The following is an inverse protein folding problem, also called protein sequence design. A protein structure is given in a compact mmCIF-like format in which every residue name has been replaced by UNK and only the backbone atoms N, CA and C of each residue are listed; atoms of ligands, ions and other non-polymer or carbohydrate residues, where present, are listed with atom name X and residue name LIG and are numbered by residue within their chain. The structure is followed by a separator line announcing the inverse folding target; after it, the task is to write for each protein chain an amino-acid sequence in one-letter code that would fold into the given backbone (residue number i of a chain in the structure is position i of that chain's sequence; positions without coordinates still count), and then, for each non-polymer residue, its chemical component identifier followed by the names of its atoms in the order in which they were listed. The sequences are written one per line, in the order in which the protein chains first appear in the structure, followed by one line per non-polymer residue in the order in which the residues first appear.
data_IF_675259344354
#
_entry.id   IF_675259344354
#
_cell.length_a   1.000
_cell.length_b   1.000
_cell.length_c   1.000
_cell.angle_alpha   90.00
_cell.angle_beta   90.00
_cell.angle_gamma   90.00
#
_symmetry.space_group_name_H-M   'P 1'
#
loop_
_entity.id
_entity.type
_entity.pdbx_description
1 polymer ?
#
# COMPACT_ATOMS: atom_id res chain seq x y z
N UNK A 1 6.86 18.06 -29.02
CA UNK A 1 7.67 17.45 -30.50
C UNK A 1 7.83 15.96 -30.24
N UNK A 2 8.38 15.51 -28.99
CA UNK A 2 8.52 14.05 -28.74
C UNK A 2 6.76 12.92 -29.36
N UNK A 3 5.90 13.49 -28.45
CA UNK A 3 4.58 12.80 -28.95
C UNK A 3 4.07 12.98 -30.07
N UNK A 4 4.74 14.07 -31.00
CA UNK A 4 4.38 14.21 -32.48
C UNK A 4 5.07 13.50 -33.37
N UNK A 5 6.71 13.41 -33.14
CA UNK A 5 7.58 13.43 -34.33
C UNK A 5 7.62 11.90 -34.34
N UNK A 6 8.14 10.95 -32.60
CA UNK A 6 8.70 9.96 -32.60
C UNK A 6 7.67 9.10 -31.91
N UNK A 7 6.74 8.61 -32.00
CA UNK A 7 5.91 8.11 -30.95
C UNK A 7 5.21 6.84 -31.78
N UNK A 8 5.87 6.45 -33.15
CA UNK A 8 5.90 5.10 -32.96
C UNK A 8 7.45 5.01 -34.23
N UNK A 9 8.32 5.59 -33.75
CA UNK A 9 10.08 5.61 -33.83
C UNK A 9 10.78 4.36 -32.82
N UNK A 10 11.00 3.11 -32.87
CA UNK A 10 11.84 2.53 -32.35
C UNK A 10 13.50 2.79 -32.35
N UNK A 11 13.46 3.69 -33.20
CA UNK A 11 15.02 4.50 -33.67
C UNK A 11 14.88 5.60 -33.20
N UNK A 12 15.38 6.90 -32.92
CA UNK A 12 15.22 8.06 -33.03
C UNK A 12 16.98 8.59 -33.06
N UNK A 13 17.21 8.85 -34.26
CA UNK A 13 18.68 9.55 -34.47
C UNK A 13 18.74 10.81 -34.01
N UNK A 14 19.15 11.02 -32.54
CA UNK A 14 20.16 12.85 -32.61
C UNK A 14 21.02 12.84 -33.26
N UNK A 15 21.54 13.62 -34.03
CA UNK A 15 21.99 14.11 -35.14
C UNK A 15 23.37 14.71 -34.23
N UNK A 16 24.51 14.12 -34.06
CA UNK A 16 25.92 14.31 -33.63
C UNK A 16 26.49 15.69 -33.50
N UNK A 17 25.75 16.66 -33.99
CA UNK A 17 26.23 18.23 -33.99
C UNK A 17 25.31 18.81 -33.12
N UNK A 18 24.13 17.83 -32.42
CA UNK A 18 22.88 18.55 -31.75
C UNK A 18 22.62 18.53 -30.41
N UNK A 19 23.12 17.38 -29.76
CA UNK A 19 23.14 17.17 -28.33
C UNK A 19 24.53 16.26 -28.15
N UNK A 20 25.67 17.06 -27.15
CA UNK A 20 26.55 16.26 -26.49
C UNK A 20 25.89 14.72 -25.92
N UNK A 21 26.68 13.78 -25.48
CA UNK A 21 26.41 12.50 -24.85
C UNK A 21 26.30 13.13 -23.33
N UNK A 22 26.75 13.98 -22.92
CA UNK A 22 27.08 13.63 -21.57
C UNK A 22 25.55 14.35 -21.40
N UNK A 23 24.93 15.89 -22.03
CA UNK A 23 24.25 16.72 -22.03
C UNK A 23 22.63 15.78 -21.99
N UNK A 24 23.05 14.58 -23.04
CA UNK A 24 21.67 13.73 -23.07
C UNK A 24 21.66 12.53 -21.78
N UNK A 25 22.57 12.53 -21.33
CA UNK A 25 22.88 11.70 -20.23
C UNK A 25 21.80 12.54 -18.79
N UNK A 26 22.60 13.42 -19.13
CA UNK A 26 21.98 14.94 -17.34
C UNK A 26 20.28 15.48 -17.91
N UNK A 27 20.16 15.20 -18.86
CA UNK A 27 18.84 15.30 -19.51
C UNK A 27 17.97 14.09 -19.04
N UNK A 28 18.27 12.49 -19.51
CA UNK A 28 17.77 11.68 -19.04
C UNK A 28 17.46 11.35 -17.51
N UNK A 29 19.03 11.74 -16.46
CA UNK A 29 18.73 12.17 -15.43
C UNK A 29 17.90 12.99 -14.76
N UNK A 30 17.00 13.94 -15.59
CA UNK A 30 16.61 15.11 -15.42
C UNK A 30 15.03 14.60 -14.92
N UNK A 31 14.79 13.50 -16.05
CA UNK A 31 13.68 13.11 -16.35
C UNK A 31 13.12 12.28 -15.55
N UNK A 32 13.92 11.12 -15.26
CA UNK A 32 13.72 10.05 -14.05
C UNK A 32 13.96 10.55 -12.97
N UNK A 33 14.94 11.55 -12.26
CA UNK A 33 14.59 11.87 -10.91
C UNK A 33 14.61 13.21 -10.67
N UNK A 34 14.34 14.47 -11.49
CA UNK A 34 14.33 16.10 -11.45
C UNK A 34 15.91 16.39 -11.15
N UNK A 35 16.80 15.42 -10.90
CA UNK A 35 18.20 16.20 -10.65
C UNK A 35 18.54 16.80 -11.67
N UNK A 36 19.20 17.52 -11.44
CA UNK A 36 20.04 18.51 -12.44
C UNK A 36 21.68 18.40 -11.67
N UNK A 37 22.62 17.90 -12.56
CA UNK A 37 23.64 18.60 -11.73
C UNK A 37 24.23 19.89 -11.98
N UNK A 38 24.70 20.38 -11.14
CA UNK A 38 25.10 22.29 -11.28
C UNK A 38 26.37 22.72 -11.33
N UNK A 39 27.14 21.34 -11.01
CA UNK A 39 28.57 21.58 -11.68
C UNK A 39 28.89 20.96 -13.24
N UNK A 40 28.27 21.66 -13.49
CA UNK A 40 28.67 21.38 -15.13
C UNK A 40 29.70 22.41 -15.87
N UNK A 41 30.56 21.67 -16.67
CA UNK A 41 31.46 22.87 -18.10
C UNK A 41 30.22 23.66 -18.44
N UNK A 42 30.93 24.96 -18.85
CA UNK A 42 29.79 25.88 -20.01
C UNK A 42 29.35 25.48 -21.17
N UNK A 43 30.22 24.59 -21.73
CA UNK A 43 29.88 24.60 -22.96
C UNK A 43 28.71 22.91 -23.23
N UNK A 44 28.61 21.99 -21.99
CA UNK A 44 27.50 21.29 -21.75
C UNK A 44 26.74 21.82 -21.27
N UNK A 45 26.59 23.07 -20.29
CA UNK A 45 25.42 23.75 -19.95
C UNK A 45 24.53 24.47 -21.23
N UNK A 46 25.85 24.89 -21.89
CA UNK A 46 25.33 25.69 -23.44
C UNK A 46 24.23 24.79 -24.28
N UNK A 47 24.50 23.38 -24.17
CA UNK A 47 23.96 22.53 -25.03
C UNK A 47 23.01 21.74 -24.50
N UNK A 48 23.05 21.95 -23.46
CA UNK A 48 21.49 21.73 -22.62
C UNK A 48 20.49 22.37 -22.48
N UNK A 49 21.26 23.72 -22.16
CA UNK A 49 20.10 24.85 -22.58
C UNK A 49 19.67 24.81 -24.33
N UNK A 50 20.36 24.48 -25.27
CA UNK A 50 19.78 24.41 -26.85
C UNK A 50 19.19 22.89 -26.10
N UNK A 51 19.41 22.17 -26.05
CA UNK A 51 18.12 20.82 -26.07
C UNK A 51 16.91 21.01 -25.30
N UNK A 52 17.18 21.46 -24.02
CA UNK A 52 16.13 21.61 -23.03
C UNK A 52 15.13 22.75 -24.03
N UNK A 53 15.22 23.71 -24.69
CA UNK A 53 14.50 24.62 -26.01
C UNK A 53 14.05 23.66 -27.14
N UNK A 54 14.86 22.92 -27.68
CA UNK A 54 14.38 21.64 -28.78
C UNK A 54 13.80 20.67 -28.56
N UNK A 55 13.89 20.03 -27.41
CA UNK A 55 12.70 19.44 -26.73
C UNK A 55 11.37 19.51 -26.10
N UNK A 56 11.42 20.28 -25.80
CA UNK A 56 10.18 21.47 -24.92
C UNK A 56 9.85 21.02 -23.69
N UNK A 57 11.14 21.02 -22.92
CA UNK A 57 11.70 20.82 -21.65
C UNK A 57 11.72 22.32 -21.12
N UNK A 58 10.55 22.91 -21.20
CA UNK A 58 10.10 24.60 -20.73
C UNK A 58 10.86 24.61 -19.26
N UNK A 59 10.21 23.79 -18.20
CA UNK A 59 11.17 23.70 -17.26
C UNK A 59 12.38 23.82 -16.84
N UNK A 60 12.89 23.12 -17.31
CA UNK A 60 13.96 22.68 -17.34
C UNK A 60 15.29 23.76 -17.67
N UNK A 61 14.43 24.31 -18.97
CA UNK A 61 15.21 25.45 -19.88
C UNK A 61 15.11 26.54 -18.76
N UNK A 62 14.10 26.94 -17.78
CA UNK A 62 14.36 28.10 -17.40
C UNK A 62 14.89 28.21 -15.99
N UNK A 63 14.55 26.40 -15.56
CA UNK A 63 15.78 26.74 -14.26
C UNK A 63 17.51 26.60 -14.92
N UNK A 64 18.04 26.46 -15.73
CA UNK A 64 19.19 26.24 -16.36
C UNK A 64 19.63 27.58 -16.83
N UNK A 65 18.65 28.54 -17.10
CA UNK A 65 18.72 30.30 -17.17
C UNK A 65 19.33 30.52 -15.81
N UNK A 66 18.40 30.91 -14.39
CA UNK A 66 18.28 30.69 -13.46
C UNK A 66 19.63 30.42 -12.64
N UNK A 67 20.14 29.29 -13.08
CA UNK A 67 21.18 29.02 -12.15
C UNK A 67 22.54 29.85 -11.93
N UNK A 68 22.59 31.33 -12.79
CA UNK A 68 23.48 32.22 -12.28
C UNK A 68 23.62 33.04 -11.23
N UNK A 69 22.52 32.58 -9.92
CA UNK A 69 22.68 33.21 -8.92
C UNK A 69 22.56 31.61 -7.62
N UNK A 70 23.68 31.95 -6.79
CA UNK A 70 23.58 30.94 -5.54
C UNK A 70 22.54 29.65 -4.94
N UNK A 71 23.61 29.38 -4.43
CA UNK A 71 23.21 27.74 -3.42
C UNK A 71 21.84 27.24 -2.93
N UNK A 72 21.12 28.43 -2.58
CA UNK A 72 20.25 28.34 -1.65
C UNK A 72 19.33 28.66 -2.87
N UNK A 73 18.78 29.07 -3.69
CA UNK A 73 17.79 28.77 -5.13
C UNK A 73 18.01 26.95 -5.13
N UNK A 74 19.44 25.92 -5.49
CA UNK A 74 19.43 25.20 -5.61
C UNK A 74 18.46 23.86 -4.77
N UNK A 75 18.27 24.22 -3.11
CA UNK A 75 17.96 23.40 -2.49
C UNK A 75 15.91 23.89 -2.29
N UNK A 76 15.75 24.60 -2.81
CA UNK A 76 14.15 25.40 -3.00
C UNK A 76 13.35 24.93 -4.63
N UNK A 77 14.45 24.79 -5.20
CA UNK A 77 13.89 24.27 -6.90
C UNK A 77 13.89 22.86 -6.85
N UNK A 78 14.77 22.03 -6.46
CA UNK A 78 14.61 20.29 -5.82
C UNK A 78 13.47 20.25 -5.23
N UNK A 79 12.76 20.76 -3.91
CA UNK A 79 11.41 20.66 -3.10
C UNK A 79 10.28 20.46 -4.66
N UNK A 80 10.04 21.86 -5.43
CA UNK A 80 9.09 22.16 -6.46
C UNK A 80 9.45 21.01 -7.09
N UNK A 81 10.53 20.82 -7.95
CA UNK A 81 10.55 19.38 -8.84
C UNK A 81 9.89 18.26 -8.32
N UNK A 82 10.04 17.99 -7.24
CA UNK A 82 9.95 16.73 -6.56
C UNK A 82 8.48 16.88 -6.49
N UNK A 83 7.55 17.92 -6.04
CA UNK A 83 6.17 18.50 -6.18
C UNK A 83 5.94 18.12 -7.43
N UNK A 84 6.32 18.80 -8.61
CA UNK A 84 6.00 18.52 -9.82
C UNK A 84 5.82 16.92 -10.76
N UNK A 85 6.81 16.20 -10.15
CA UNK A 85 6.73 14.96 -10.30
C UNK A 85 5.64 13.83 -9.81
N UNK A 86 5.45 14.78 -8.58
CA UNK A 86 4.12 13.86 -8.16
C UNK A 86 3.43 14.16 -8.37
N UNK A 87 2.92 15.18 -9.04
CA UNK A 87 1.33 15.47 -9.72
C UNK A 87 1.30 14.81 -10.88
N UNK A 88 2.24 14.81 -11.73
CA UNK A 88 2.52 14.25 -13.34
C UNK A 88 2.06 13.16 -13.01
N UNK A 89 2.73 12.59 -12.05
CA UNK A 89 2.60 10.79 -11.16
C UNK A 89 1.42 10.66 -11.39
N UNK A 90 0.72 11.62 -10.25
CA UNK A 90 -0.81 11.01 -9.78
C UNK A 90 -1.53 11.94 -11.41
N UNK A 91 -1.62 12.38 -11.83
CA UNK A 91 -2.23 12.68 -13.12
C UNK A 91 -2.07 11.60 -14.28
N UNK A 92 -1.00 11.03 -14.23
CA UNK A 92 -0.75 9.52 -15.12
C UNK A 92 -1.42 8.63 -14.65
N UNK A 93 -1.98 8.81 -13.02
CA UNK A 93 -2.33 7.04 -12.51
C UNK A 93 -3.88 7.40 -12.92
N UNK A 94 -4.41 8.68 -12.78
CA UNK A 94 -5.98 9.02 -13.11
C UNK A 94 -5.73 8.82 -14.48
N UNK A 95 -4.92 9.29 -15.36
CA UNK A 95 -5.18 9.03 -16.95
C UNK A 95 -5.61 7.39 -16.93
N UNK A 96 -4.57 6.25 -16.33
CA UNK A 96 -4.27 5.28 -16.73
C UNK A 96 -5.80 4.34 -16.10
N UNK A 97 -6.28 4.94 -14.39
CA UNK A 97 -7.84 4.62 -14.44
C UNK A 97 -8.95 4.85 -15.39
N UNK A 98 -8.86 5.92 -16.22
CA UNK A 98 -9.89 6.21 -17.09
C UNK A 98 -10.25 5.49 -18.29
N UNK A 99 -8.78 4.61 -18.10
CA UNK A 99 -9.10 4.07 -19.21
C UNK A 99 -8.83 2.13 -18.92
N UNK A 100 -9.35 2.21 -17.61
CA UNK A 100 -9.61 0.59 -17.27
C UNK A 100 -11.45 0.47 -17.67
N UNK A 101 -10.73 -0.85 -18.25
CA UNK A 101 -12.61 -0.60 -19.01
C UNK A 101 -13.72 -2.25 -17.55
N UNK A 102 -15.02 -1.91 -17.98
CA UNK A 102 -15.49 -3.03 -17.82
C UNK A 102 -15.58 -3.79 -19.25
N UNK A 103 -15.75 -4.89 -19.47
CA UNK A 103 -15.50 -5.51 -20.84
C UNK A 103 -16.52 -6.78 -21.37
N UNK A 104 -16.73 -7.20 -22.21
CA UNK A 104 -17.52 -8.53 -22.67
C UNK A 104 -16.28 -9.40 -23.77
N UNK A 105 -16.32 -10.29 -23.67
CA UNK A 105 -15.47 -11.63 -24.30
C UNK A 105 -16.40 -11.32 -25.19
N UNK A 106 -15.37 -11.01 -26.40
CA UNK A 106 -15.80 -11.56 -28.28
C UNK A 106 -15.03 -12.74 -28.79
N UNK A 107 -15.40 -13.60 -29.69
CA UNK A 107 -14.72 -14.07 -30.59
C UNK A 107 -13.39 -13.56 -31.29
N UNK A 108 -12.12 -14.87 -31.00
CA UNK A 108 -11.00 -14.17 -31.06
C UNK A 108 -9.88 -13.66 -30.28
N UNK A 109 -10.53 -13.54 -28.79
CA UNK A 109 -9.45 -13.00 -27.67
C UNK A 109 -9.49 -11.75 -27.78
N UNK A 110 -10.45 -10.75 -28.48
CA UNK A 110 -11.25 -9.71 -28.24
C UNK A 110 -12.05 -9.18 -26.93
N UNK A 111 -11.80 -8.17 -26.24
CA UNK A 111 -12.67 -7.64 -25.41
C UNK A 111 -13.37 -6.55 -25.96
N UNK A 112 -14.24 -6.53 -25.53
CA UNK A 112 -14.86 -4.90 -26.18
C UNK A 112 -15.53 -4.43 -24.83
N UNK A 113 -14.88 -2.83 -25.08
CA UNK A 113 -15.76 -2.10 -23.74
C UNK A 113 -16.70 -1.97 -23.37
N UNK A 114 -17.63 -2.09 -22.68
CA UNK A 114 -19.41 -2.15 -22.14
C UNK A 114 -19.10 -0.53 -21.92
N UNK A 115 -18.54 0.04 -20.53
CA UNK A 115 -18.59 1.22 -19.79
C UNK A 115 -16.93 0.65 -19.16
N UNK A 116 -16.59 2.42 -19.07
CA UNK A 116 -15.46 2.29 -17.80
C UNK A 116 -15.42 2.50 -16.90
N UNK A 117 -14.64 1.57 -16.38
CA UNK A 117 -14.88 0.72 -14.83
C UNK A 117 -14.81 2.52 -13.41
N UNK A 118 -14.04 3.60 -13.83
CA UNK A 118 -14.11 4.67 -13.07
C UNK A 118 -15.49 5.53 -13.25
N UNK A 119 -16.66 4.64 -13.74
CA UNK A 119 -17.48 5.78 -14.35
C UNK A 119 -17.46 7.28 -14.86
N UNK A 120 -16.18 7.38 -15.10
CA UNK A 120 -15.88 8.60 -15.76
C UNK A 120 -15.60 8.87 -17.22
N UNK A 121 -15.89 9.62 -17.94
CA UNK A 121 -15.67 9.92 -19.16
C UNK A 121 -14.43 9.71 -19.56
N UNK A 122 -13.94 8.86 -20.67
CA UNK A 122 -11.87 8.93 -21.33
C UNK A 122 -11.83 10.10 -21.27
N UNK A 123 -10.66 10.50 -20.69
CA UNK A 123 -10.20 11.89 -20.23
C UNK A 123 -8.66 11.96 -21.10
N UNK A 124 -8.33 10.64 -21.77
CA UNK A 124 -7.27 10.87 -22.60
C UNK A 124 -7.46 9.77 -23.70
N UNK A 125 -7.12 9.90 -24.85
CA UNK A 125 -6.94 8.46 -26.03
C UNK A 125 -6.09 7.20 -25.79
N UNK A 126 -7.22 5.93 -25.04
CA UNK A 126 -6.17 4.73 -24.90
C UNK A 126 -4.60 4.30 -24.92
N UNK A 127 -4.46 4.66 -26.29
CA UNK A 127 -3.06 4.85 -26.56
C UNK A 127 -2.14 6.10 -26.22
N UNK A 128 -2.76 6.76 -25.67
CA UNK A 128 -1.85 7.69 -24.28
C UNK A 128 -1.30 7.33 -23.59
N UNK A 129 -1.54 6.45 -22.66
CA UNK A 129 -1.15 6.04 -21.82
C UNK A 129 -0.27 5.08 -21.83
N UNK A 130 0.66 4.51 -23.25
CA UNK A 130 1.60 3.60 -23.07
C UNK A 130 1.51 2.62 -22.55
N UNK A 131 0.53 2.15 -22.10
CA UNK A 131 0.02 0.65 -21.42
C UNK A 131 1.26 -0.83 -21.96
N UNK A 132 1.75 -1.62 -21.29
CA UNK A 132 2.48 -2.99 -22.25
C UNK A 132 1.94 -4.02 -21.80
N UNK A 133 1.11 -4.24 -20.67
CA UNK A 133 0.01 -5.23 -20.29
C UNK A 133 -1.29 -4.52 -19.59
N UNK A 134 -2.11 -5.98 -19.29
CA UNK A 134 -3.73 -5.44 -19.13
C UNK A 134 -3.72 -6.70 -17.65
N UNK A 135 -4.51 -6.36 -16.85
CA UNK A 135 -4.70 -7.22 -15.85
C UNK A 135 -6.25 -7.20 -15.73
N UNK A 136 -6.64 -8.49 -15.80
CA UNK A 136 -7.90 -8.45 -15.59
C UNK A 136 -8.26 -9.26 -14.48
N UNK A 137 -9.65 -8.50 -14.11
CA UNK A 137 -10.27 -8.95 -12.37
C UNK A 137 -11.62 -9.71 -13.07
N UNK A 138 -12.47 -10.03 -11.65
CA UNK A 138 -13.70 -10.62 -11.56
C UNK A 138 -14.50 -9.84 -12.42
N UNK A 139 -15.71 -10.02 -13.10
CA UNK A 139 -16.68 -9.30 -13.84
C UNK A 139 -16.20 -9.00 -15.10
N UNK A 140 -14.99 -9.30 -15.57
CA UNK A 140 -14.51 -8.87 -16.86
C UNK A 140 -14.10 -7.52 -16.91
N UNK A 141 -13.53 -6.98 -15.08
CA UNK A 141 -12.90 -5.57 -15.30
C UNK A 141 -11.80 -5.64 -15.97
N UNK A 142 -10.72 -4.52 -16.16
CA UNK A 142 -9.41 -4.78 -17.53
C UNK A 142 -8.69 -3.44 -16.78
N UNK A 143 -7.82 -3.72 -16.42
CA UNK A 143 -6.90 -2.36 -16.26
C UNK A 143 -5.98 -2.82 -16.73
N UNK A 144 -5.55 -2.23 -18.04
CA UNK A 144 -4.40 -1.49 -18.99
C UNK A 144 -3.07 -0.89 -18.20
N UNK A 145 -1.98 -1.56 -18.08
CA UNK A 145 -1.02 -0.65 -16.98
C UNK A 145 0.50 -1.38 -17.46
N UNK A 146 1.35 -1.27 -16.50
CA UNK A 146 3.29 -0.99 -16.93
C UNK A 146 4.01 -1.99 -15.99
N UNK A 147 4.43 -2.95 -17.14
CA UNK A 147 5.08 -3.78 -16.35
C UNK A 147 5.98 -3.27 -15.57
N UNK A 148 6.69 -1.82 -16.03
CA UNK A 148 7.82 -1.31 -15.08
C UNK A 148 7.32 -1.04 -13.75
N UNK A 149 5.69 -0.72 -13.51
CA UNK A 149 5.10 -0.58 -12.28
C UNK A 149 4.62 -1.42 -11.59
N UNK A 150 4.31 -2.67 -12.21
CA UNK A 150 3.99 -3.60 -11.44
C UNK A 150 5.14 -4.42 -10.74
N UNK A 151 5.71 -4.47 -11.73
CA UNK A 151 7.19 -5.13 -11.00
C UNK A 151 7.92 -4.38 -10.10
N UNK A 152 7.11 -3.12 -9.53
CA UNK A 152 8.06 -2.64 -7.94
C UNK A 152 7.64 -3.72 -6.76
N UNK A 153 6.07 -4.53 -7.58
CA UNK A 153 5.61 -5.26 -6.12
C UNK A 153 6.40 -6.89 -6.71
N UNK A 154 6.33 -7.43 -5.15
CA UNK A 154 7.26 -8.82 -5.79
C UNK A 154 6.75 -9.95 -6.23
N UNK A 155 5.36 -9.90 -5.75
CA UNK A 155 4.02 -10.68 -6.29
C UNK A 155 4.46 -10.53 -7.88
N UNK A 156 4.06 -9.65 -8.68
CA UNK A 156 4.33 -9.15 -9.91
C UNK A 156 5.28 -9.80 -10.52
N UNK A 157 6.35 -8.79 -9.42
CA UNK A 157 8.06 -9.33 -10.64
C UNK A 157 8.18 -11.07 -10.63
N UNK A 158 7.80 -11.60 -9.58
CA UNK A 158 8.23 -13.21 -9.52
C UNK A 158 7.22 -13.63 -10.72
N UNK A 159 5.93 -13.14 -10.70
CA UNK A 159 5.10 -14.08 -11.94
C UNK A 159 5.63 -13.66 -13.15
N UNK A 160 6.03 -11.96 -13.38
CA UNK A 160 6.26 -11.78 -14.80
C UNK A 160 7.51 -12.03 -15.34
N UNK A 161 8.77 -12.26 -14.33
CA UNK A 161 9.87 -12.44 -14.66
C UNK A 161 10.48 -14.21 -14.20
N UNK A 162 9.93 -14.65 -13.73
CA UNK A 162 9.42 -16.59 -13.19
C UNK A 162 9.38 -16.87 -14.12
N UNK A 163 9.30 -18.41 -14.13
CA UNK A 163 9.46 -19.73 -15.12
C UNK A 163 7.96 -19.98 -15.25
N UNK A 164 6.67 -18.76 -15.34
CA UNK A 164 5.51 -18.93 -15.10
C UNK A 164 4.70 -18.90 -16.58
N UNK A 165 3.63 -19.48 -16.80
CA UNK A 165 2.78 -19.14 -17.78
C UNK A 165 2.44 -17.80 -18.57
N UNK A 166 2.28 -17.46 -17.41
CA UNK A 166 1.94 -15.61 -17.04
C UNK A 166 2.90 -14.12 -18.07
N UNK A 167 4.70 -15.45 -18.28
CA UNK A 167 5.71 -14.33 -18.88
C UNK A 167 5.47 -14.65 -20.23
N UNK A 168 4.43 -15.74 -20.68
CA UNK A 168 3.90 -15.87 -22.06
C UNK A 168 2.60 -15.53 -22.60
N UNK A 169 1.84 -14.61 -21.93
CA UNK A 169 0.63 -14.47 -21.48
C UNK A 169 0.07 -13.53 -22.62
N UNK A 170 -1.01 -14.29 -23.75
CA UNK A 170 -1.48 -13.78 -25.17
C UNK A 170 -2.32 -12.97 -25.02
N UNK A 171 -1.49 -12.33 -25.91
CA UNK A 171 -1.83 -10.68 -26.42
C UNK A 171 -3.64 -10.87 -26.74
N UNK A 172 -4.41 -10.30 -26.36
CA UNK A 172 -5.97 -9.51 -26.96
C UNK A 172 -5.55 -8.62 -27.16
N UNK A 173 -6.90 -8.49 -27.90
CA UNK A 173 -7.58 -6.96 -28.47
C UNK A 173 -8.37 -6.18 -27.52
N UNK A 174 -8.06 -5.12 -27.37
CA UNK A 174 -9.14 -4.22 -26.46
C UNK A 174 -9.48 -2.93 -27.06
N UNK A 175 -10.92 -3.27 -27.63
CA UNK A 175 -11.73 -2.23 -27.96
C UNK A 175 -12.53 -1.51 -27.43
N UNK A 176 -12.02 -0.07 -27.72
CA UNK A 176 -13.07 1.04 -27.05
C UNK A 176 -13.55 1.62 -28.07
N UNK A 177 -14.66 2.48 -27.23
CA UNK A 177 -16.05 3.00 -28.01
C UNK A 177 -15.76 4.11 -29.19
N UNK A 178 -14.27 4.74 -29.29
CA UNK A 178 -13.80 5.35 -30.50
C UNK A 178 -13.21 4.43 -31.60
N UNK A 179 -13.06 3.30 -31.55
CA UNK A 179 -12.42 2.42 -32.18
C UNK A 179 -10.89 2.37 -32.44
N UNK A 180 -10.31 3.21 -31.15
CA UNK A 180 -8.86 2.72 -30.33
C UNK A 180 -8.95 1.57 -30.23
N UNK A 181 -8.13 0.65 -30.53
CA UNK A 181 -7.75 -0.61 -29.91
C UNK A 181 -6.44 -0.70 -29.04
N UNK A 182 -6.38 -1.58 -28.21
CA UNK A 182 -5.05 -1.68 -28.01
C UNK A 182 -4.42 -3.30 -27.84
N UNK A 183 -3.17 -3.56 -28.26
CA UNK A 183 -2.78 -4.99 -28.19
C UNK A 183 -2.19 -5.08 -27.35
N UNK A 184 -2.40 -5.73 -25.96
CA UNK A 184 -1.29 -6.11 -24.35
C UNK A 184 -1.76 -7.38 -24.15
N UNK A 185 -0.57 -8.27 -23.84
CA UNK A 185 -0.62 -9.25 -23.02
C UNK A 185 -1.79 -9.64 -22.06
N UNK A 186 -2.63 -10.40 -21.76
CA UNK A 186 -3.93 -10.57 -21.03
C UNK A 186 -3.52 -11.11 -19.90
N UNK A 187 -3.43 -10.77 -18.48
CA UNK A 187 -3.32 -11.70 -17.50
C UNK A 187 -4.54 -11.54 -16.18
N UNK A 188 -4.76 -12.62 -16.05
CA UNK A 188 -6.10 -12.96 -14.87
C UNK A 188 -5.73 -12.63 -13.14
N UNK A 189 -6.05 -12.18 -12.80
CA UNK A 189 -6.18 -12.28 -11.03
C UNK A 189 -7.48 -12.75 -10.69
N UNK A 190 -7.09 -13.68 -9.37
CA UNK A 190 -8.40 -13.94 -8.82
C UNK A 190 -8.22 -13.36 -7.69
N UNK A 191 -9.61 -13.18 -6.80
CA UNK A 191 -9.88 -13.19 -5.50
C UNK A 191 -9.57 -12.07 -5.39
N UNK A 192 -9.57 -10.70 -6.42
CA UNK A 192 -9.22 -9.49 -6.03
C UNK A 192 -10.42 -8.00 -6.47
N UNK A 193 -10.57 -7.58 -5.53
CA UNK A 193 -11.69 -6.68 -5.77
C UNK A 193 -11.33 -5.18 -6.58
N UNK A 194 -11.73 -4.93 -7.79
CA UNK A 194 -11.79 -4.02 -8.67
C UNK A 194 -11.31 -2.92 -7.64
N UNK A 195 -12.31 -2.24 -7.20
CA UNK A 195 -12.28 -1.17 -6.79
C UNK A 195 -10.79 -1.43 -5.58
N UNK A 196 -11.02 -2.11 -4.76
CA UNK A 196 -9.75 -2.14 -3.95
C UNK A 196 -8.01 -1.92 -4.91
N UNK A 197 -8.16 -3.00 -6.08
CA UNK A 197 -6.93 -3.09 -6.43
C UNK A 197 -6.57 -1.56 -7.63
N UNK A 198 -7.82 -0.93 -8.08
CA UNK A 198 -8.03 -0.16 -9.06
C UNK A 198 -7.89 1.55 -8.40
N UNK A 199 -7.96 1.60 -7.35
CA UNK A 199 -7.92 2.39 -6.32
C UNK A 199 -7.10 2.75 -5.39
N UNK A 200 -6.20 1.68 -4.65
CA UNK A 200 -5.31 1.61 -4.04
C UNK A 200 -4.52 0.95 -4.37
N UNK A 201 -4.37 0.14 -5.18
CA UNK A 201 -2.98 -1.13 -5.11
C UNK A 201 -2.34 -0.31 -6.16
N UNK A 202 -3.24 -0.37 -7.12
CA UNK A 202 -2.28 0.80 -8.64
C UNK A 202 -2.12 2.12 -7.79
N UNK A 203 -2.77 2.87 -7.25
CA UNK A 203 -2.63 4.19 -6.70
C UNK A 203 -1.35 3.86 -6.01
N UNK A 204 -0.96 3.53 -5.21
CA UNK A 204 0.10 2.96 -4.20
C UNK A 204 1.53 2.59 -5.61
N UNK A 205 1.12 1.71 -5.96
CA UNK A 205 2.25 1.23 -7.19
C UNK A 205 3.05 2.62 -7.66
N UNK A 206 1.90 3.79 -8.40
CA UNK A 206 2.19 4.38 -9.47
C UNK A 206 2.62 5.80 -8.26
N UNK A 207 2.22 6.18 -7.23
CA UNK A 207 2.31 7.41 -6.93
C UNK A 207 3.57 7.41 -5.14
N UNK A 208 3.35 6.13 -4.81
CA UNK A 208 3.94 5.88 -3.70
C UNK A 208 2.92 6.28 -2.35
N UNK A 209 1.44 6.85 -3.01
CA UNK A 209 0.97 7.17 -1.81
C UNK A 209 -0.57 6.56 -2.18
N UNK A 210 -1.31 6.60 -0.91
CA UNK A 210 -2.74 5.76 -0.89
C UNK A 210 -3.50 6.23 0.04
N UNK A 211 -4.78 6.91 -0.30
CA UNK A 211 -5.15 7.55 0.53
C UNK A 211 -6.86 6.48 1.15
N UNK A 212 -6.65 5.18 2.25
CA UNK A 212 -7.31 4.66 2.47
C UNK A 212 -8.27 4.78 3.38
N UNK A 213 -9.76 5.08 3.12
CA UNK A 213 -10.63 5.31 4.09
C UNK A 213 -11.12 3.52 5.22
N UNK A 214 -11.74 4.35 5.97
CA UNK A 214 -12.03 3.31 6.88
C UNK A 214 -13.04 2.50 6.56
N UNK A 215 -13.98 2.53 5.75
CA UNK A 215 -14.77 1.22 4.86
C UNK A 215 -13.93 0.00 4.75
N UNK A 216 -12.99 0.49 3.74
CA UNK A 216 -12.01 -0.11 2.68
C UNK A 216 -10.56 -0.58 3.24
N UNK A 217 -10.52 -0.16 4.71
CA UNK A 217 -8.92 -0.38 5.41
C UNK A 217 -8.79 -2.20 5.49
N UNK A 218 -10.12 -2.53 5.89
CA UNK A 218 -10.00 -4.20 5.89
C UNK A 218 -9.38 -5.01 4.56
N UNK A 219 -10.44 -4.53 3.14
CA UNK A 219 -10.34 -5.57 2.14
C UNK A 219 -8.93 -4.83 1.66
N UNK A 220 -8.18 -3.74 1.46
CA UNK A 220 -6.60 -3.15 0.95
C UNK A 220 -5.87 -3.96 1.81
N UNK A 221 -6.49 -4.29 3.66
CA UNK A 221 -5.30 -5.21 4.09
C UNK A 221 -5.35 -6.26 3.64
N UNK A 222 -5.79 -6.95 3.00
CA UNK A 222 -6.00 -8.25 3.27
C UNK A 222 -5.33 -8.91 1.31
N UNK A 223 -5.72 -7.70 0.75
CA UNK A 223 -4.81 -7.91 -1.27
C UNK A 223 -3.82 -7.39 -0.89
N UNK A 224 -3.46 -6.34 0.08
CA UNK A 224 -1.78 -5.96 0.16
C UNK A 224 -1.20 -6.96 0.56
N UNK A 225 -1.81 -7.96 1.66
CA UNK A 225 -1.11 -9.04 2.01
C UNK A 225 -0.81 -9.86 0.94
N UNK A 226 -1.97 -10.33 0.77
CA UNK A 226 -1.70 -11.48 -0.59
C UNK A 226 -1.06 -10.98 -2.12
N UNK A 227 -0.89 -9.55 -1.89
CA UNK A 227 0.10 -9.45 -2.97
C UNK A 227 1.54 -9.16 -2.74
N UNK A 228 1.65 -9.19 -1.82
CA UNK A 228 3.35 -9.08 -0.66
C UNK A 228 3.27 -7.67 -1.09
N UNK A 229 2.33 -6.79 -0.38
CA UNK A 229 2.70 -4.89 -0.41
C UNK A 229 2.76 -4.92 0.67
N UNK A 230 4.15 -5.06 1.61
CA UNK A 230 4.30 -4.44 2.88
C UNK A 230 4.11 -3.41 3.86
N UNK A 231 4.52 -1.96 2.80
CA UNK A 231 3.99 -0.72 2.69
C UNK A 231 2.13 -0.10 2.45
N UNK A 232 1.66 -0.95 1.67
CA UNK A 232 0.27 -0.77 1.70
C UNK A 232 -0.31 -1.13 2.83
N UNK A 233 0.18 -2.56 3.25
CA UNK A 233 -0.03 -3.49 4.28
C UNK A 233 -0.42 -2.67 5.28
N UNK A 234 0.74 -2.30 5.89
CA UNK A 234 1.27 -1.41 7.08
C UNK A 234 0.05 -0.24 7.08
N UNK A 235 -0.30 0.76 6.17
CA UNK A 235 -0.99 2.15 5.69
C UNK A 235 -2.42 1.63 5.99
N UNK A 236 -2.93 0.21 6.05
CA UNK A 236 -4.67 0.06 5.69
C UNK A 236 -4.28 -0.19 7.71
N UNK A 237 -3.49 -0.99 7.77
CA UNK A 237 -3.45 -1.56 9.58
C UNK A 237 -3.40 -0.33 10.56
N UNK A 238 -2.89 0.80 9.66
CA UNK A 238 -2.99 1.70 10.35
C UNK A 238 -4.09 2.63 10.75
N UNK A 239 -4.83 2.57 9.31
CA UNK A 239 -6.06 3.40 9.21
C UNK A 239 -7.32 2.48 10.47
N UNK A 240 -7.20 1.17 9.96
CA UNK A 240 -7.72 0.31 11.10
C UNK A 240 -7.24 0.08 12.70
N UNK A 241 -6.33 0.76 13.00
CA UNK A 241 -6.12 1.12 14.53
C UNK A 241 -6.17 2.57 14.94
N UNK A 242 -6.29 3.29 14.30
CA UNK A 242 -6.65 4.26 14.46
C UNK A 242 -8.23 4.74 14.52
N UNK A 243 -9.02 3.71 14.20
CA UNK A 243 -10.54 3.72 15.03
C UNK A 243 -10.61 3.58 16.07
N UNK A 244 -11.93 3.97 16.62
CA UNK A 244 -11.96 3.81 18.20
C UNK A 244 -13.00 2.67 18.52
N UNK A 245 -14.29 2.30 17.25
CA UNK A 245 -14.58 0.94 17.23
C UNK A 245 -13.81 0.25 16.23
N UNK A 246 -13.70 -1.26 16.45
CA UNK A 246 -14.12 -1.87 15.01
C UNK A 246 -14.41 -1.93 14.08
N UNK A 247 -13.79 -1.40 12.72
CA UNK A 247 -14.64 -1.77 11.32
C UNK A 247 -15.35 -2.64 10.52
N UNK A 248 -14.78 -4.00 11.73
CA UNK A 248 -15.61 -5.25 11.26
C UNK A 248 -15.80 -5.92 12.86
N UNK A 249 -16.11 -7.19 12.56
CA UNK A 249 -16.42 -8.12 14.18
C UNK A 249 -15.12 -8.25 14.53
N UNK A 250 -14.62 -7.63 16.03
CA UNK A 250 -13.37 -7.61 16.83
C UNK A 250 -12.91 -9.33 16.51
N UNK A 251 -13.59 -10.33 16.33
CA UNK A 251 -12.90 -11.58 15.96
C UNK A 251 -12.26 -12.06 15.01
N UNK A 252 -13.05 -11.54 14.00
CA UNK A 252 -12.48 -11.82 13.02
C UNK A 252 -11.18 -10.71 12.31
N UNK A 253 -11.16 -9.26 13.15
CA UNK A 253 -10.60 -8.55 12.97
C UNK A 253 -8.87 -9.59 13.97
N UNK A 254 -8.92 -9.74 15.01
CA UNK A 254 -7.93 -10.91 15.49
C UNK A 254 -7.38 -11.85 14.95
N UNK A 255 -8.49 -12.65 14.43
CA UNK A 255 -8.07 -13.62 13.80
C UNK A 255 -7.04 -13.42 12.23
N UNK A 256 -7.68 -12.61 11.57
CA UNK A 256 -6.78 -11.53 10.59
C UNK A 256 -5.67 -11.17 10.97
N UNK A 257 -5.37 -10.59 12.06
CA UNK A 257 -4.43 -10.09 12.66
C UNK A 257 -3.51 -11.27 12.81
N UNK A 258 -3.61 -12.36 13.72
CA UNK A 258 -3.04 -13.29 13.82
C UNK A 258 -2.25 -14.22 12.62
N UNK A 259 -3.71 -14.70 11.45
CA UNK A 259 -2.76 -15.22 10.44
C UNK A 259 -1.74 -14.46 9.40
N UNK A 260 -2.48 -12.78 9.07
CA UNK A 260 -1.60 -11.79 8.68
C UNK A 260 -0.19 -11.62 9.45
N UNK A 261 0.04 -11.71 10.98
CA UNK A 261 1.11 -11.36 11.71
C UNK A 261 1.43 -9.86 11.61
N UNK A 262 0.16 -9.27 12.05
CA UNK A 262 -0.15 -8.11 11.89
C UNK A 262 -0.16 -7.55 13.45
N UNK A 263 1.17 -7.73 14.10
CA UNK A 263 1.48 -7.14 15.55
C UNK A 263 0.69 -5.96 15.87
N UNK A 264 1.25 -4.87 15.06
CA UNK A 264 0.01 -3.50 15.66
C UNK A 264 -1.65 -4.06 15.52
N UNK A 265 -2.19 -4.72 14.61
CA UNK A 265 -3.53 -4.54 14.51
C UNK A 265 -3.94 -5.62 15.69
N UNK A 266 -3.28 -6.77 16.35
CA UNK A 266 -3.51 -7.65 17.47
C UNK A 266 -3.05 -7.03 18.09
N UNK A 267 -2.51 -6.37 18.59
CA UNK A 267 -2.43 -5.09 20.45
C UNK A 267 -3.54 -4.27 20.40
N UNK A 268 -4.06 -3.81 19.28
CA UNK A 268 -5.48 -3.05 18.62
C UNK A 268 -7.16 -3.85 19.32
N UNK A 269 -7.05 -5.05 19.33
CA UNK A 269 -7.98 -6.01 19.15
C UNK A 269 -7.58 -6.33 20.61
N UNK A 270 -6.83 -6.51 21.48
CA UNK A 270 -6.36 -7.15 22.49
C UNK A 270 -7.11 -5.93 23.56
N UNK A 271 -5.98 -4.97 23.50
CA UNK A 271 -6.72 -3.43 23.94
C UNK A 271 -8.17 -3.41 23.71
N UNK A 272 -8.83 -3.63 22.83
CA UNK A 272 -10.53 -3.14 22.55
C UNK A 272 -10.88 -4.58 23.69
N UNK A 273 -10.61 -5.62 23.98
CA UNK A 273 -11.20 -6.73 24.63
C UNK A 273 -10.86 -6.41 26.02
N UNK A 274 -9.34 -6.11 26.19
CA UNK A 274 -9.06 -5.45 27.84
C UNK A 274 -10.39 -4.32 28.23
N UNK A 275 -10.53 -2.99 27.02
CA UNK A 275 -11.78 -2.19 27.29
C UNK A 275 -12.83 -2.52 28.14
N UNK A 276 -13.44 -3.59 27.23
CA UNK A 276 -14.83 -4.13 27.15
C UNK A 276 -14.67 -5.68 28.07
N UNK A 277 -13.85 -5.74 28.63
CA UNK A 277 -13.59 -7.19 29.36
C UNK A 277 -15.36 -8.30 29.64
N UNK A 278 -15.95 -7.28 30.28
CA UNK A 278 -17.22 -7.67 30.96
C UNK A 278 -17.98 -7.92 29.69
N UNK A 279 -17.97 -7.63 28.66
CA UNK A 279 -18.99 -8.17 26.95
C UNK A 279 -18.36 -9.20 26.43
N UNK A 280 -16.89 -10.13 27.17
CA UNK A 280 -16.16 -10.89 26.32
C UNK A 280 -15.51 -12.06 27.24
N UNK A 281 -15.23 -11.86 28.36
CA UNK A 281 -15.35 -12.70 29.01
C UNK A 281 -15.74 -14.36 28.75
N UNK A 282 -16.85 -14.13 28.93
CA UNK A 282 -17.85 -15.52 29.38
C UNK A 282 -18.41 -15.89 27.54
N UNK A 283 -17.56 -15.16 26.65
CA UNK A 283 -18.41 -15.79 25.39
C UNK A 283 -17.43 -16.91 24.70
N UNK A 284 -17.92 -17.48 24.11
CA UNK A 284 -17.25 -19.39 23.84
C UNK A 284 -15.94 -18.29 22.85
N UNK A 285 -16.15 -17.88 22.23
CA UNK A 285 -15.40 -17.32 20.89
C UNK A 285 -14.08 -16.68 21.80
N UNK A 286 -14.15 -15.58 22.61
CA UNK A 286 -12.94 -15.03 23.47
C UNK A 286 -12.15 -16.76 24.11
N UNK A 287 -12.97 -17.24 24.83
CA UNK A 287 -12.34 -18.56 25.41
C UNK A 287 -11.45 -19.39 24.34
N UNK A 288 -12.22 -19.68 23.35
CA UNK A 288 -11.30 -20.24 22.01
C UNK A 288 -9.92 -19.53 21.87
N UNK A 289 -10.17 -17.92 21.66
CA UNK A 289 -9.31 -17.13 21.63
C UNK A 289 -7.57 -17.71 22.77
N UNK A 290 -7.93 -17.63 23.98
CA UNK A 290 -7.30 -18.01 25.22
C UNK A 290 -6.88 -19.50 24.46
N UNK A 291 -7.43 -20.45 24.78
CA UNK A 291 -7.16 -22.12 23.86
C UNK A 291 -5.65 -22.12 23.19
N UNK A 292 -6.44 -21.12 21.50
CA UNK A 292 -5.75 -21.18 20.72
C UNK A 292 -4.27 -20.33 21.06
N UNK A 293 -4.42 -19.61 22.19
CA UNK A 293 -2.66 -18.83 22.36
C UNK A 293 -2.56 -20.23 23.46
N UNK A 294 -2.81 -20.76 24.02
CA UNK A 294 -2.27 -21.58 25.41
C UNK A 294 -1.46 -23.22 24.42
N UNK A 295 -2.41 -23.27 23.33
CA UNK A 295 -1.57 -24.44 22.44
C UNK A 295 -0.83 -23.86 22.00
N UNK A 296 -0.65 -22.81 21.11
CA UNK A 296 0.61 -22.35 19.94
C UNK A 296 1.82 -22.03 20.93
N UNK A 297 1.99 -22.34 22.48
CA UNK A 297 3.17 -22.25 23.38
C UNK A 297 3.72 -23.70 23.44
N UNK A 298 3.05 -24.95 22.62
CA UNK A 298 3.34 -26.39 22.55
C UNK A 298 4.75 -26.00 21.78
N UNK A 299 5.01 -25.28 21.05
CA UNK A 299 6.04 -25.34 20.22
C UNK A 299 7.71 -24.71 20.01
N UNK A 300 7.54 -24.56 21.39
CA UNK A 300 9.23 -23.59 22.07
C UNK A 300 8.88 -24.39 23.39
N UNK A 301 10.26 -24.16 23.57
CA UNK A 301 10.68 -24.70 25.18
C UNK A 301 10.70 -23.63 26.59
N UNK A 302 10.14 -22.39 26.45
CA UNK A 302 10.76 -21.25 27.21
C UNK A 302 9.74 -20.63 28.07
N UNK A 303 8.65 -20.42 27.68
CA UNK A 303 7.62 -19.58 28.53
C UNK A 303 6.44 -20.12 29.47
N UNK A 304 6.27 -20.23 30.50
CA UNK A 304 5.55 -20.86 31.45
C UNK A 304 3.83 -19.83 31.47
N UNK A 305 3.61 -18.74 30.45
CA UNK A 305 2.90 -17.05 30.76
C UNK A 305 2.07 -18.04 29.36
N UNK A 306 0.60 -17.32 28.97
CA UNK A 306 0.15 -17.41 27.90
C UNK A 306 0.21 -15.98 27.12
N UNK A 307 0.50 -15.99 26.03
CA UNK A 307 0.62 -14.67 25.20
C UNK A 307 -0.29 -13.65 25.05
N UNK A 308 -1.65 -13.96 24.67
CA UNK A 308 -3.13 -13.21 24.64
C UNK A 308 -3.29 -13.00 26.09
N UNK A 309 -3.03 -13.75 26.97
CA UNK A 309 -3.18 -13.38 28.38
C UNK A 309 -2.36 -12.74 29.50
N UNK A 310 -1.14 -12.76 29.11
CA UNK A 310 -0.23 -11.36 29.33
C UNK A 310 -0.42 -10.27 28.88
N UNK A 311 -0.27 -10.10 27.51
CA UNK A 311 -0.71 -8.87 26.47
C UNK A 311 -2.40 -8.65 27.04
N UNK A 312 -2.86 -9.35 27.61
CA UNK A 312 -4.56 -8.27 28.13
C UNK A 312 -3.69 -8.60 29.56
N UNK A 313 -3.19 -8.50 30.52
CA UNK A 313 -3.18 -8.26 31.95
C UNK A 313 -2.43 -6.72 31.93
N UNK A 314 -1.32 -6.84 30.41
CA UNK A 314 -0.51 -5.49 30.16
C UNK A 314 -1.66 -4.43 29.64
N UNK A 315 -2.54 -4.76 29.26
CA UNK A 315 -3.72 -3.75 28.58
C UNK A 315 -4.43 -2.88 29.91
N UNK A 316 -5.27 -4.19 30.44
CA UNK A 316 -5.60 -3.56 31.95
C UNK A 316 -5.32 -2.94 33.21
N UNK A 317 -3.53 -3.29 33.03
CA UNK A 317 -3.04 -2.24 34.09
C UNK A 317 -2.85 -1.20 33.12
N UNK A 318 -3.03 -0.72 32.09
CA UNK A 318 -2.58 0.63 31.67
C UNK A 318 -4.63 1.33 31.39
N UNK A 319 -4.99 0.51 31.14
CA UNK A 319 -6.47 1.10 31.35
C UNK A 319 -7.13 1.49 32.74
N UNK A 320 -6.66 0.68 33.58
CA UNK A 320 -7.16 0.94 34.83
C UNK A 320 -5.84 2.14 35.83
N UNK A 321 -4.89 3.04 34.94
CA UNK A 321 -3.51 3.65 35.30
C UNK A 321 -2.76 3.11 36.59
N UNK A 322 -2.60 1.47 36.55
CA UNK A 322 -1.63 1.08 37.98
C UNK A 322 -0.53 1.43 37.43
N UNK A 323 0.10 1.62 38.32
CA UNK A 323 2.19 1.83 38.29
C UNK A 323 2.22 0.36 38.73
N UNK A 324 3.80 -0.04 37.61
CA UNK A 324 4.46 -1.19 37.92
C UNK A 324 4.87 -1.22 39.52
N UNK A 325 5.11 -0.48 39.79
CA UNK A 325 5.12 -0.40 41.40
C UNK A 325 4.41 -1.07 42.45
N UNK A 326 2.95 -0.80 42.00
CA UNK A 326 2.21 -0.65 43.33
C UNK A 326 1.44 -2.88 42.89
N UNK A 327 2.35 -3.14 42.09
CA UNK A 327 2.15 -4.76 41.57
C UNK A 327 2.68 -5.81 42.27
N UNK A 328 2.18 -6.66 42.81
CA UNK A 328 3.16 -7.63 43.38
C UNK A 328 3.56 -8.96 42.52
N UNK A 329 4.32 -9.90 43.00
CA UNK A 329 4.72 -11.30 42.08
C UNK A 329 3.83 -11.61 40.69
N UNK A 330 2.43 -11.43 41.36
CA UNK A 330 1.57 -11.99 40.41
C UNK A 330 0.14 -11.04 39.63
N UNK A 331 0.93 -10.15 39.36
CA UNK A 331 0.48 -8.44 38.55
C UNK A 331 -0.46 -7.98 39.14
N UNK A 332 -0.95 -8.44 40.85
CA UNK A 332 -2.10 -8.05 41.65
C UNK A 332 -1.64 -6.39 42.15
N UNK A 333 -2.44 -6.06 42.58
CA UNK A 333 -2.54 -4.20 43.42
C UNK A 333 -2.17 -4.95 44.31
N UNK A 334 -1.12 -5.04 45.63
CA UNK A 334 -0.83 -5.28 46.57
C UNK A 334 -2.04 -5.53 47.76
N UNK A 335 -2.40 -6.39 48.17
CA UNK A 335 -3.85 -6.60 49.26
C UNK A 335 -3.41 -6.13 51.06
N UNK A 336 -2.05 -6.28 50.75
CA UNK A 336 -1.41 -6.15 52.59
C UNK A 336 -2.54 -4.55 52.47
N UNK A 337 -2.76 -3.35 51.76
CA UNK A 337 -3.07 -2.11 51.56
C UNK A 337 -4.65 -2.12 50.70
N UNK A 338 -5.42 -3.41 50.98
CA UNK A 338 -6.81 -2.88 50.33
C UNK A 338 -7.50 -2.27 51.03
N UNK A 339 -7.62 -2.22 52.10
CA UNK A 339 -8.41 -0.98 53.17
C UNK A 339 -8.18 0.04 52.20
N UNK A 340 -7.06 0.07 51.66
CA UNK A 340 -6.81 1.90 50.67
C UNK A 340 -6.97 1.59 49.63
N UNK A 341 -7.19 0.53 48.56
CA UNK A 341 -7.46 0.71 47.12
C UNK A 341 -8.39 2.15 46.89
N UNK A 342 -7.81 2.91 45.97
CA UNK A 342 -8.85 3.69 44.96
C UNK A 342 -10.17 2.65 44.37
N UNK A 343 -10.98 3.37 43.26
CA UNK A 343 -11.75 2.55 42.76
C UNK A 343 -11.30 1.86 41.95
N UNK A 344 -10.35 2.49 41.29
CA UNK A 344 -9.51 2.18 39.86
C UNK A 344 -9.05 0.34 40.19
N UNK A 345 -8.14 0.57 41.36
CA UNK A 345 -7.59 -0.82 41.62
C UNK A 345 -8.23 -1.70 42.16
N UNK A 346 -9.26 -1.23 43.22
CA UNK A 346 -10.23 -2.33 43.04
C UNK A 346 -11.00 -3.09 41.87
N UNK A 347 -11.43 -2.26 40.66
CA UNK A 347 -12.05 -2.66 39.37
C UNK A 347 -10.76 -3.53 38.80
N UNK A 348 -9.80 -3.19 38.62
CA UNK A 348 -8.82 -3.59 37.87
C UNK A 348 -8.25 -5.11 38.75
N UNK A 349 -8.27 -5.28 39.79
CA UNK A 349 -8.28 -6.93 40.62
C UNK A 349 -9.53 -7.64 40.51
N UNK A 350 -10.44 -6.70 40.14
CA UNK A 350 -11.63 -7.40 39.77
C UNK A 350 -11.38 -8.43 38.88
N UNK A 351 -11.35 -7.52 37.71
CA UNK A 351 -10.50 -7.86 36.27
C UNK A 351 -9.80 -9.12 36.03
N UNK A 352 -8.67 -8.66 36.97
CA UNK A 352 -7.86 -9.87 37.00
C UNK A 352 -8.88 -11.22 37.43
N UNK A 353 -9.45 -10.92 38.64
CA UNK A 353 -10.01 -12.31 39.42
C UNK A 353 -10.98 -12.64 38.08
N UNK A 354 -11.39 -11.97 37.44
CA UNK A 354 -12.94 -12.52 36.38
C UNK A 354 -11.83 -13.15 34.97
N UNK A 355 -10.48 -13.16 34.67
CA UNK A 355 -9.94 -13.80 33.88
C UNK A 355 -9.01 -14.65 34.55
N UNK A 356 -8.12 -14.61 36.02
CA UNK A 356 -8.13 -16.08 36.68
C UNK A 356 -9.21 -17.12 36.59
N UNK A 357 -10.59 -16.76 37.00
CA UNK A 357 -11.69 -17.71 36.68
C UNK A 357 -11.90 -18.07 35.65
N UNK A 358 -11.84 -17.19 34.33
CA UNK A 358 -11.84 -17.91 33.18
C UNK A 358 -11.13 -19.07 32.96
N UNK A 359 -9.73 -18.75 32.89
CA UNK A 359 -8.54 -19.44 33.24
C UNK A 359 -8.67 -20.93 33.63
N UNK A 360 -8.97 -21.00 34.79
CA UNK A 360 -9.50 -22.02 35.58
C UNK A 360 -10.49 -23.04 35.30
N UNK A 361 -11.92 -22.31 34.54
CA UNK A 361 -12.77 -22.87 33.65
C UNK A 361 -12.50 -24.05 32.63
N UNK A 362 -11.26 -22.94 32.07
CA UNK A 362 -10.56 -24.00 30.73
C UNK A 362 -9.19 -25.25 31.34
N UNK A 363 -9.42 -25.23 32.60
CA UNK A 363 -8.29 -25.93 33.11
C UNK A 363 -7.08 -25.49 32.84
N UNK A 364 -6.57 -24.33 32.44
CA UNK A 364 -5.23 -23.57 32.26
C UNK A 364 -5.03 -22.76 33.32
N UNK A 365 -3.96 -22.99 34.29
CA UNK A 365 -3.01 -22.14 35.11
C UNK A 365 -2.44 -20.98 34.44
N UNK A 366 -2.48 -20.12 35.26
CA UNK A 366 -2.27 -18.75 34.83
C UNK A 366 -0.73 -18.20 35.49
#
# INVERSE_FOLDING_TARGET
NLLNRWSEQDHVKLQRNLVHPMTFSALLRYIYTGYIDYALDSDILNNMLFAAKHLEFHHLHSLLLEQKSTNDALRSHSKEEITRLRHDFEKFYINMITVAMQAEPQQERTWIMIEPWAAESLQCSPKSIFADIAIKLHDNIIFPCHKAYLCRVEFFNTMLSGPFGEQDAKLVTLVYPDQTNMILPLIELHDVDADIFGYYVLQFIYTDKCNIPAEDAYDVLLVADMLLIDRLKAMAAIVITNQKEPIIDIYELIQTAIELQVERLEQYCIKYFARHLDNFIHQPQFLDLIKQSAASIKKREETDSIPFVDDLRYFLTKEHFIAEEDLNESGRVNSEYQDTWTELETLYNQKLEMLDQALSSLGLEA
#
